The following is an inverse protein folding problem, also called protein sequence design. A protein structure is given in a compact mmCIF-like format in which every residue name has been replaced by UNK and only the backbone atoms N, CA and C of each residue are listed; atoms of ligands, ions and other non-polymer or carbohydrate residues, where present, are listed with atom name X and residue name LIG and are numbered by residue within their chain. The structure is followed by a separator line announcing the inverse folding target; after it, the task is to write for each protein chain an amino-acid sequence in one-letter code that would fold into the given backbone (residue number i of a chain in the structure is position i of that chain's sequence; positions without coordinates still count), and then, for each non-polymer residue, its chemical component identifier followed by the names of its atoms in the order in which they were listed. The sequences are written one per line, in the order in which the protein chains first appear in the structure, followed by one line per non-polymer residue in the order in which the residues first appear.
data_IF_306319658297
#
_entry.id   IF_306319658297
#
_cell.length_a   1.000
_cell.length_b   1.000
_cell.length_c   1.000
_cell.angle_alpha   90.00
_cell.angle_beta   90.00
_cell.angle_gamma   90.00
#
_symmetry.space_group_name_H-M   'P 1'
#
loop_
_entity.id
_entity.type
_entity.pdbx_description
1 polymer ?
#
# COMPACT_ATOMS: atom_id res chain seq x y z
N UNK A 1 7.80 16.51 8.45
CA UNK A 1 8.55 15.84 9.22
C UNK A 1 7.51 13.98 7.99
N UNK A 2 6.63 14.18 7.31
CA UNK A 2 6.40 13.39 6.98
C UNK A 2 6.36 12.92 5.60
N UNK A 3 7.42 13.66 4.84
CA UNK A 3 7.20 13.85 3.40
C UNK A 3 7.92 12.36 3.21
N UNK A 4 8.60 11.54 3.67
CA UNK A 4 8.97 10.07 3.35
C UNK A 4 7.81 9.19 3.18
N UNK A 5 6.48 9.46 3.40
CA UNK A 5 5.10 8.85 3.44
C UNK A 5 4.94 8.84 1.65
N UNK A 6 5.24 10.00 1.37
CA UNK A 6 4.80 10.26 -0.13
C UNK A 6 5.55 10.24 -1.19
N UNK A 7 7.15 9.88 -1.26
CA UNK A 7 8.43 9.68 -1.99
C UNK A 7 8.02 8.07 -1.67
N UNK A 8 7.60 7.10 -0.87
CA UNK A 8 7.53 5.61 -0.51
C UNK A 8 6.07 5.28 -1.38
N UNK A 9 4.92 6.28 -1.38
CA UNK A 9 3.69 5.87 -2.19
C UNK A 9 4.12 6.16 -3.50
N UNK A 10 4.52 7.12 -3.98
CA UNK A 10 5.30 7.30 -5.38
C UNK A 10 6.30 6.06 -6.25
N UNK A 11 7.19 5.75 -5.04
CA UNK A 11 7.71 5.11 -5.44
C UNK A 11 7.08 3.12 -5.30
N UNK A 12 6.12 2.89 -4.78
CA UNK A 12 5.21 2.01 -4.72
C UNK A 12 4.16 1.80 -5.96
N UNK A 13 4.12 3.18 -6.33
CA UNK A 13 3.22 3.26 -7.43
C UNK A 13 4.21 3.08 -8.58
N UNK A 14 4.83 3.08 -8.78
CA UNK A 14 5.98 2.80 -9.73
C UNK A 14 6.32 1.68 -9.71
N UNK A 15 6.40 0.53 -9.16
CA UNK A 15 6.42 -0.42 -8.90
C UNK A 15 4.80 -1.05 -9.21
N UNK A 16 3.70 -0.87 -8.82
CA UNK A 16 2.59 -0.91 -9.32
C UNK A 16 2.53 -1.06 -10.84
N UNK A 17 3.14 0.11 -11.87
CA UNK A 17 3.42 0.32 -12.66
C UNK A 17 3.64 -1.28 -13.47
N UNK A 18 4.73 -1.77 -13.28
CA UNK A 18 4.94 -2.93 -13.72
C UNK A 18 3.99 -4.40 -13.45
N UNK A 19 3.41 -4.45 -12.62
CA UNK A 19 2.43 -5.55 -12.42
C UNK A 19 1.10 -5.72 -12.83
N UNK A 20 0.73 -6.92 -13.51
CA UNK A 20 -0.16 -7.22 -14.29
C UNK A 20 -1.83 -6.69 -13.91
N UNK A 21 -2.29 -6.03 -14.75
CA UNK A 21 -3.62 -5.81 -13.95
C UNK A 21 -4.72 -7.11 -13.43
N UNK A 22 -5.63 -6.58 -12.52
CA UNK A 22 -6.22 -7.38 -12.02
C UNK A 22 -5.26 -8.81 -10.98
N UNK A 23 -4.10 -8.42 -10.55
CA UNK A 23 -2.93 -9.00 -9.74
C UNK A 23 -3.70 -8.60 -8.33
N UNK A 24 -4.18 -9.09 -7.38
CA UNK A 24 -4.07 -9.12 -6.06
C UNK A 24 -3.03 -8.11 -5.43
N UNK A 25 -1.37 -8.78 -6.00
CA UNK A 25 -0.59 -8.50 -5.56
C UNK A 25 -0.30 -6.52 -6.10
N UNK A 26 -1.04 -6.37 -7.59
CA UNK A 26 -1.24 -4.91 -7.59
C UNK A 26 -1.97 -4.03 -6.96
N UNK A 27 -3.43 -5.02 -6.62
CA UNK A 27 -4.19 -4.30 -5.45
C UNK A 27 -3.91 -3.82 -4.05
N UNK A 28 -3.30 -4.83 -3.83
CA UNK A 28 -2.19 -4.58 -2.12
C UNK A 28 -1.29 -3.43 -2.15
N UNK A 29 -0.22 -3.59 -3.29
CA UNK A 29 0.56 -2.40 -3.30
C UNK A 29 0.17 -0.98 -3.69
N UNK A 30 -0.88 -0.92 -4.12
CA UNK A 30 -1.89 0.09 -4.29
C UNK A 30 -2.59 0.89 -3.31
N UNK A 31 -3.29 -0.16 -2.89
CA UNK A 31 -3.59 0.56 -1.40
C UNK A 31 -2.96 0.73 -0.20
N UNK A 32 -2.17 -0.04 -0.04
CA UNK A 32 -1.05 0.06 0.87
C UNK A 32 -0.57 1.66 0.44
N UNK A 33 0.61 2.22 -0.70
CA UNK A 33 0.88 3.57 -0.73
C UNK A 33 -0.34 4.44 -0.72
N UNK A 34 -1.72 4.36 -1.21
CA UNK A 34 -3.06 4.81 -1.07
C UNK A 34 -3.05 5.21 1.04
N UNK A 35 -2.86 4.27 2.17
CA UNK A 35 -3.09 4.55 2.93
C UNK A 35 -1.97 5.40 3.28
N UNK A 36 -0.67 5.36 3.43
CA UNK A 36 0.67 6.11 3.20
C UNK A 36 -0.14 7.22 3.03
N UNK A 37 -0.80 7.47 1.88
CA UNK A 37 -0.71 9.40 1.22
C UNK A 37 -2.04 10.06 1.86
N UNK A 38 -3.16 9.32 2.07
CA UNK A 38 -4.07 9.99 1.90
C UNK A 38 -4.79 10.30 3.16
N UNK A 39 -4.41 10.96 4.22
CA UNK A 39 -4.11 12.20 5.65
C UNK A 39 -3.44 12.96 5.05
N UNK A 40 -2.63 13.07 3.87
CA UNK A 40 -1.80 14.29 3.59
C UNK A 40 -1.63 14.94 2.55
N UNK A 41 -2.03 14.28 1.39
CA UNK A 41 -2.19 14.87 0.05
C UNK A 41 -3.47 13.80 0.04
N UNK A 42 -4.70 13.93 -0.36
CA UNK A 42 -5.97 13.97 -0.39
C UNK A 42 -5.89 13.64 -2.39
N UNK A 43 -5.43 14.61 -2.95
CA UNK A 43 -5.12 14.58 -4.40
C UNK A 43 -4.41 13.63 -4.80
N UNK A 44 -3.22 13.05 -4.38
CA UNK A 44 -2.49 12.43 -4.40
C UNK A 44 -3.39 11.01 -4.50
N UNK A 45 -3.97 10.28 -3.09
CA UNK A 45 -4.34 9.60 -2.55
C UNK A 45 -5.65 9.37 -3.68
N UNK A 46 -6.66 10.18 -4.46
CA UNK A 46 -7.27 9.94 -5.13
C UNK A 46 -6.97 9.37 -6.67
N UNK A 47 -5.51 10.07 -7.09
CA UNK A 47 -5.19 9.60 -8.42
C UNK A 47 -4.73 8.15 -7.80
N UNK A 48 -4.09 7.59 -6.54
CA UNK A 48 -3.79 6.02 -6.41
C UNK A 48 -4.93 5.08 -6.51
N UNK A 49 -6.48 6.02 -5.79
CA UNK A 49 -7.89 5.35 -5.86
C UNK A 49 -7.91 5.16 -7.02
N UNK A 50 -8.01 6.14 -8.08
CA UNK A 50 -8.23 5.43 -9.80
C UNK A 50 -7.56 4.41 -10.08
N UNK A 51 -6.07 4.46 -9.45
CA UNK A 51 -6.02 2.93 -10.43
C UNK A 51 -5.83 1.53 -9.53
N UNK A 52 -6.46 1.75 -8.49
CA UNK A 52 -7.18 0.57 -8.29
C UNK A 52 -8.77 0.48 -8.92
N UNK A 53 -9.40 1.19 -9.05
CA UNK A 53 -10.71 1.49 -9.80
C UNK A 53 -10.42 0.96 -11.58
N UNK A 54 -9.52 1.25 -12.00
CA UNK A 54 -8.95 1.30 -13.25
C UNK A 54 -8.17 -0.25 -13.84
N UNK A 55 -7.36 -1.04 -12.57
CA UNK A 55 -6.80 -2.47 -12.88
C UNK A 55 -7.09 -3.14 -12.05
N UNK A 56 -8.35 -2.78 -10.88
CA UNK A 56 -7.63 -3.93 -10.16
C UNK A 56 -9.76 -3.82 -9.84
N UNK A 57 -10.20 -3.74 -10.56
CA UNK A 57 -11.71 -3.66 -9.95
C UNK A 57 -12.08 -5.23 -9.62
N UNK A 58 -11.43 -6.59 -10.27
CA UNK A 58 -12.10 -8.11 -9.82
C UNK A 58 -11.19 -8.54 -8.74
N UNK A 59 -9.97 -8.02 -8.41
CA UNK A 59 -9.18 -7.95 -7.18
C UNK A 59 -10.41 -8.17 -5.47
N UNK A 60 -9.82 -9.00 -4.56
CA UNK A 60 -10.47 -8.78 -2.98
C UNK A 60 -10.68 -7.50 -2.74
N UNK A 61 -9.35 -7.16 -2.44
CA UNK A 61 -8.80 -5.55 -2.13
C UNK A 61 -9.95 -4.71 -3.05
N UNK A 62 -9.37 -4.35 -4.31
CA UNK A 62 -10.10 -3.71 -4.97
C UNK A 62 -11.74 -3.76 -5.37
N UNK A 63 -11.87 -4.59 -5.07
CA UNK A 63 -13.61 -4.53 -4.75
C UNK A 63 -14.28 -3.70 -3.34
N UNK A 64 -13.29 -4.25 -2.13
CA UNK A 64 -13.72 -3.96 -0.87
C UNK A 64 -12.63 -2.53 -0.77
N UNK A 65 -12.31 -1.77 -1.43
CA UNK A 65 -11.87 -0.35 -1.97
C UNK A 65 -13.06 0.69 -2.85
N UNK A 66 -13.42 -0.15 -3.61
CA UNK A 66 -14.80 0.55 -4.66
C UNK A 66 -15.99 0.67 -3.92
N UNK A 67 -15.91 -0.11 -3.02
CA UNK A 67 -17.72 -0.21 -2.49
C UNK A 67 -17.28 0.79 -1.43
N UNK A 68 -16.01 0.65 -0.37
CA UNK A 68 -15.83 2.00 0.43
C UNK A 68 -15.51 3.22 -0.46
N UNK A 69 -15.85 3.20 -1.70
CA UNK A 69 -15.11 4.56 -2.14
C UNK A 69 -13.99 5.21 -1.41
N UNK A 70 -13.08 3.98 -1.06
CA UNK A 70 -11.63 4.43 -0.31
C UNK A 70 -10.76 3.39 -0.01
N UNK A 71 -9.68 3.69 0.53
CA UNK A 71 -8.77 2.73 0.41
C UNK A 71 -9.13 1.91 2.32
N UNK A 72 -8.88 0.56 2.29
CA UNK A 72 -8.98 -0.37 3.04
C UNK A 72 -8.20 -0.57 4.11
N UNK A 73 -8.33 -1.09 5.20
CA UNK A 73 -6.71 -1.81 6.07
C UNK A 73 -6.65 -3.03 5.81
N UNK A 74 -7.24 -3.75 4.38
CA UNK A 74 -6.32 -4.95 4.52
C UNK A 74 -5.35 -5.20 4.07
N UNK A 75 -4.76 -6.38 4.25
CA UNK A 75 -3.22 -6.61 3.84
C UNK A 75 -3.50 -7.94 3.04
N UNK A 76 -2.78 -7.92 1.46
CA UNK A 76 -2.62 -8.94 0.53
C UNK A 76 -1.34 -9.41 1.05
N UNK A 77 -0.73 -10.78 -0.24
CA UNK A 77 0.22 -11.85 0.61
C UNK A 77 1.36 -10.72 -0.14
N UNK A 78 1.77 -9.75 -0.52
CA UNK A 78 2.60 -8.55 -1.01
C UNK A 78 3.28 -8.00 0.78
N UNK A 79 2.18 -7.49 1.34
CA UNK A 79 2.38 -6.51 2.51
C UNK A 79 2.57 -7.60 3.47
N UNK A 80 1.83 -8.72 3.80
CA UNK A 80 2.27 -9.81 4.20
C UNK A 80 4.11 -9.98 4.43
N UNK A 81 4.31 -10.56 3.25
CA UNK A 81 5.61 -10.84 2.91
C UNK A 81 6.57 -9.95 3.30
N UNK A 82 6.19 -8.52 2.96
CA UNK A 82 7.16 -7.63 2.96
C UNK A 82 7.08 -7.28 4.79
N UNK A 83 6.10 -7.28 5.97
CA UNK A 83 6.01 -7.34 6.77
C UNK A 83 7.00 -8.38 8.02
N UNK A 84 6.63 -9.75 7.06
CA UNK A 84 7.70 -10.54 7.81
C UNK A 84 9.36 -10.73 7.07
N UNK A 85 9.24 -10.15 6.47
CA UNK A 85 10.76 -9.58 5.95
C UNK A 85 11.65 -8.88 6.83
N UNK A 86 10.89 -7.54 7.21
CA UNK A 86 10.89 -6.80 7.72
C UNK A 86 11.20 -6.88 9.52
N UNK A 87 10.51 -7.71 10.24
CA UNK A 87 10.67 -8.47 11.12
C UNK A 87 11.90 -9.42 11.43
N UNK A 88 12.58 -9.85 10.26
CA UNK A 88 13.17 -11.12 10.64
C UNK A 88 14.67 -10.18 10.67
N UNK A 89 14.92 -9.26 9.21
CA UNK A 89 16.04 -8.52 9.29
C UNK A 89 16.11 -7.71 10.55
N UNK A 90 14.91 -7.02 11.38
CA UNK A 90 15.27 -6.00 12.75
C UNK A 90 15.22 -7.16 13.83
N UNK A 91 15.00 -8.66 14.07
CA UNK A 91 15.54 -9.52 14.49
C UNK A 91 17.13 -10.11 14.22
N UNK A 92 17.85 -10.17 13.12
CA UNK A 92 19.08 -9.96 13.41
C UNK A 92 19.76 -9.09 13.41
N UNK A 93 19.58 -7.72 13.50
CA UNK A 93 19.87 -6.55 13.54
C UNK A 93 20.00 -6.45 15.35
N UNK A 94 19.40 -7.18 16.20
CA UNK A 94 19.03 -6.31 17.36
C UNK A 94 18.00 -5.12 17.96
N UNK A 95 17.99 -5.06 16.79
CA UNK A 95 16.99 -3.51 16.74
C UNK A 95 15.61 -3.63 17.63
N UNK A 96 15.31 -3.15 19.13
CA UNK A 96 14.34 -2.68 19.77
C UNK A 96 13.57 -1.62 19.11
N UNK A 97 12.93 -2.18 18.25
CA UNK A 97 11.49 -1.00 18.33
C UNK A 97 11.08 -0.85 19.32
N UNK A 98 11.21 0.03 20.27
CA UNK A 98 10.66 1.06 21.12
C UNK A 98 9.25 1.87 20.37
N UNK A 99 8.23 1.42 20.11
CA UNK A 99 7.04 1.38 19.71
C UNK A 99 6.47 2.43 21.11
N UNK A 100 7.11 3.94 21.42
CA UNK A 100 6.07 4.52 21.73
C UNK A 100 4.83 5.33 21.23
N UNK A 101 3.78 4.83 21.89
CA UNK A 101 2.71 4.85 21.93
C UNK A 101 2.11 6.77 20.86
#
# INVERSE_FOLDING_TARGET
RFHYRLIAGALAIKAAALLPNDSEELADVVNRAGLWVKDRDEKTGNRYFQVIEQRCPRTQIGRAAIEKHWFVDQAGAWSSAQREAYDALHKELHIEISTQE
#
